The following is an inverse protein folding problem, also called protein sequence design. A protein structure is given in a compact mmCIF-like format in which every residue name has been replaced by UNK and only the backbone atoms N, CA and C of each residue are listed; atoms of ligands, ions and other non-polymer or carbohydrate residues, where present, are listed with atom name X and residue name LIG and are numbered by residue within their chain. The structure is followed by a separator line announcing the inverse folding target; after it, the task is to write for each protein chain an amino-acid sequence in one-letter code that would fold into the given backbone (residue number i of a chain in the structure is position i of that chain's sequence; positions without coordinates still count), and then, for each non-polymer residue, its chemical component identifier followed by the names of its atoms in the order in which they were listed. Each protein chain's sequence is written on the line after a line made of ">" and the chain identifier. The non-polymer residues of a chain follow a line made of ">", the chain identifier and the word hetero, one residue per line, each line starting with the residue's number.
data_IF_442572885293
#
_entry.id   IF_442572885293
#
_cell.length_a   1.000
_cell.length_b   1.000
_cell.length_c   1.000
_cell.angle_alpha   90.00
_cell.angle_beta   90.00
_cell.angle_gamma   90.00
#
_symmetry.space_group_name_H-M   'P 1'
#
loop_
_entity.id
_entity.type
_entity.pdbx_description
1 polymer ?
#
# COMPACT_ATOMS: atom_id res chain seq x y z
N UNK A 1 -28.10 19.94 22.80
CA UNK A 1 -27.64 20.32 21.73
C UNK A 1 -26.31 18.63 21.17
N UNK A 2 -27.04 18.12 20.04
CA UNK A 2 -26.46 17.12 19.28
C UNK A 2 -25.42 17.50 18.58
N UNK A 3 -24.06 16.94 19.30
CA UNK A 3 -22.85 17.21 18.12
C UNK A 3 -23.29 17.13 16.68
N UNK A 4 -23.14 17.86 15.95
CA UNK A 4 -22.75 17.73 14.57
C UNK A 4 -21.79 17.14 14.40
N UNK A 5 -21.74 15.76 13.68
CA UNK A 5 -20.56 15.38 13.14
C UNK A 5 -19.39 16.25 12.57
N UNK A 6 -18.46 16.61 13.19
CA UNK A 6 -17.53 17.22 13.10
C UNK A 6 -17.13 16.85 10.92
N UNK A 7 -16.92 18.35 10.05
CA UNK A 7 -16.57 17.52 9.04
C UNK A 7 -15.58 17.75 8.87
N UNK A 8 -14.88 16.07 8.85
CA UNK A 8 -13.72 15.90 8.33
C UNK A 8 -13.05 16.41 7.21
N UNK A 9 -12.12 16.98 7.77
CA UNK A 9 -11.78 18.31 6.03
C UNK A 9 -9.93 17.24 6.02
N UNK A 10 -9.96 16.76 6.47
CA UNK A 10 -8.47 15.62 6.31
C UNK A 10 -8.20 15.19 5.01
N UNK A 11 -7.58 15.21 4.15
CA UNK A 11 -7.34 14.41 2.66
C UNK A 11 -6.80 13.30 3.06
N UNK A 12 -7.30 12.12 2.71
CA UNK A 12 -7.23 10.67 2.97
C UNK A 12 -6.03 10.43 2.49
N UNK A 13 -4.85 9.51 3.56
CA UNK A 13 -3.85 8.81 2.99
C UNK A 13 -3.88 7.67 2.67
N UNK A 14 -3.38 7.26 1.23
CA UNK A 14 -3.39 6.03 1.11
C UNK A 14 -2.00 5.12 0.75
N UNK A 15 -1.64 3.77 1.17
CA UNK A 15 -0.02 3.53 0.99
C UNK A 15 -0.52 2.17 0.19
N UNK A 16 -0.26 1.92 -1.42
CA UNK A 16 -0.40 1.04 -1.93
C UNK A 16 1.31 0.23 -2.02
N UNK A 17 1.12 -1.19 -1.78
CA UNK A 17 1.97 -2.07 -2.44
C UNK A 17 1.90 -2.53 -3.39
N UNK A 18 3.48 -1.62 -4.13
CA UNK A 18 3.36 -1.88 -5.76
C UNK A 18 3.05 -3.36 -5.95
N UNK A 19 3.80 -4.21 -5.28
CA UNK A 19 4.01 -5.62 -5.87
C UNK A 19 2.66 -6.76 -5.56
N UNK A 20 2.20 -6.21 -4.88
CA UNK A 20 0.63 -6.79 -4.23
C UNK A 20 -0.15 -6.36 -5.78
N UNK A 21 -0.30 -5.00 -5.88
CA UNK A 21 -0.79 -4.54 -6.88
C UNK A 21 -0.83 -4.97 -8.34
N UNK A 22 0.51 -5.04 -8.55
CA UNK A 22 0.73 -5.58 -10.13
C UNK A 22 0.69 -7.30 -10.31
N UNK A 23 1.13 -7.45 -9.77
CA UNK A 23 0.86 -8.86 -9.88
C UNK A 23 -0.46 -9.50 -9.64
N UNK A 24 -1.46 -8.95 -8.92
CA UNK A 24 -2.79 -9.44 -9.15
C UNK A 24 -3.72 -8.50 -10.00
N UNK A 25 -3.07 -7.75 -10.70
CA UNK A 25 -4.10 -7.09 -11.94
C UNK A 25 -3.74 -8.15 -13.00
N UNK A 26 -2.21 -8.51 -13.17
CA UNK A 26 -1.39 -9.19 -13.97
C UNK A 26 -2.58 -10.68 -13.76
N UNK A 27 -2.75 -11.27 -13.06
CA UNK A 27 -3.09 -12.45 -12.79
C UNK A 27 -4.56 -12.56 -12.91
N UNK A 28 -5.30 -11.39 -11.93
CA UNK A 28 -7.09 -11.28 -11.92
C UNK A 28 -7.65 -10.85 -13.12
N UNK A 29 -7.39 -9.67 -13.56
CA UNK A 29 -7.46 -8.66 -14.58
C UNK A 29 -7.31 -9.02 -15.84
N UNK A 30 -6.01 -9.56 -16.32
CA UNK A 30 -5.42 -9.81 -17.77
C UNK A 30 -5.24 -11.36 -18.01
N UNK A 31 -5.62 -12.33 -17.23
CA UNK A 31 -5.71 -13.82 -17.02
C UNK A 31 -3.86 -14.24 -17.60
N UNK A 32 -2.89 -13.60 -17.18
CA UNK A 32 -1.40 -14.04 -16.93
C UNK A 32 -1.28 -14.79 -15.82
N UNK A 33 0.51 -15.48 -16.42
CA UNK A 33 0.44 -16.77 -15.01
C UNK A 33 0.58 -15.86 -13.97
N UNK A 34 0.74 -16.48 -12.53
CA UNK A 34 1.11 -16.37 -11.30
C UNK A 34 2.52 -15.36 -11.16
N UNK A 35 3.39 -15.24 -12.24
CA UNK A 35 5.10 -15.03 -11.80
C UNK A 35 5.02 -13.31 -12.92
N UNK A 36 4.01 -13.12 -13.65
CA UNK A 36 3.52 -11.58 -14.08
C UNK A 36 3.29 -11.04 -13.10
N UNK A 37 4.42 -9.64 -13.70
CA UNK A 37 3.69 -8.30 -13.11
C UNK A 37 3.26 -7.23 -13.97
N UNK A 38 2.38 -6.42 -13.73
CA UNK A 38 1.81 -5.59 -14.97
C UNK A 38 1.35 -3.83 -14.12
N UNK A 39 2.36 -3.04 -14.46
CA UNK A 39 2.06 -1.50 -13.47
C UNK A 39 1.18 -0.96 -14.02
N UNK A 40 0.33 -1.25 -15.00
CA UNK A 40 -1.27 -0.93 -15.42
C UNK A 40 -2.19 -0.96 -13.89
N UNK A 41 -1.98 -2.17 -13.16
CA UNK A 41 -2.77 -1.95 -12.03
C UNK A 41 -2.28 -1.69 -10.81
N UNK A 42 -0.92 -0.72 -10.52
CA UNK A 42 -0.61 0.37 -9.79
C UNK A 42 -1.12 1.83 -10.62
N UNK A 43 -1.47 1.54 -11.83
CA UNK A 43 -1.71 2.90 -12.59
C UNK A 43 -3.26 3.21 -12.64
N UNK A 44 -4.14 2.02 -12.53
CA UNK A 44 -5.59 2.34 -12.32
C UNK A 44 -5.63 2.47 -10.74
N UNK A 45 -5.14 1.89 -9.84
CA UNK A 45 -5.22 2.28 -8.11
C UNK A 45 -5.27 3.58 -8.37
N UNK A 46 -3.72 3.81 -8.19
CA UNK A 46 -3.79 5.22 -8.16
C UNK A 46 -4.70 6.40 -8.59
N UNK A 47 -4.98 6.05 -10.08
CA UNK A 47 -5.75 7.11 -10.79
C UNK A 47 -7.32 7.38 -9.95
N UNK A 48 -7.67 5.59 -9.36
CA UNK A 48 -8.75 6.19 -8.41
C UNK A 48 -8.53 6.66 -7.22
N UNK A 49 -7.71 6.52 -6.34
CA UNK A 49 -7.18 7.10 -5.00
C UNK A 49 -7.35 8.97 -5.49
N UNK A 50 -6.41 9.35 -6.36
CA UNK A 50 -6.52 10.42 -7.07
C UNK A 50 -7.58 11.08 -7.33
N UNK A 51 -8.75 10.69 -7.75
CA UNK A 51 -9.99 10.92 -8.14
C UNK A 51 -10.61 11.20 -7.10
N UNK A 52 -10.74 10.48 -5.67
CA UNK A 52 -10.98 10.58 -4.63
C UNK A 52 -10.27 11.92 -3.72
N UNK A 53 -9.57 12.53 -3.93
CA UNK A 53 -8.46 13.80 -3.38
C UNK A 53 -7.15 13.06 -2.18
N UNK A 54 -6.98 11.75 -2.44
CA UNK A 54 -6.05 11.64 -1.74
C UNK A 54 -4.74 11.50 -1.74
N UNK A 55 -3.95 11.54 -0.98
CA UNK A 55 -2.72 11.88 -1.09
C UNK A 55 -2.21 9.69 -1.13
N UNK A 56 -1.14 9.51 -2.22
CA UNK A 56 -0.75 8.42 -2.72
C UNK A 56 0.61 8.18 -2.24
N UNK A 57 0.77 6.93 -1.54
CA UNK A 57 2.26 6.73 -1.27
C UNK A 57 2.14 5.44 -2.01
N UNK A 58 3.34 4.89 -2.82
CA UNK A 58 3.41 3.60 -3.23
C UNK A 58 5.11 2.94 -3.28
N UNK A 59 4.83 2.18 -1.95
CA UNK A 59 5.56 1.36 -1.40
C UNK A 59 6.03 0.24 -2.74
N UNK A 60 7.83 0.52 -2.75
CA UNK A 60 7.91 -0.40 -4.10
C UNK A 60 9.19 -1.03 -3.85
N UNK A 61 9.33 -2.33 -3.78
CA UNK A 61 10.73 -3.34 -2.96
C UNK A 61 12.14 -2.83 -3.94
N UNK A 62 13.17 -3.24 -3.58
CA UNK A 62 14.00 -2.55 -4.50
C UNK A 62 14.48 -3.30 -5.88
N UNK A 63 13.89 -4.12 -6.01
CA UNK A 63 14.32 -4.79 -7.38
C UNK A 63 12.91 -4.93 -8.17
N UNK A 64 11.75 -4.31 -7.77
CA UNK A 64 10.85 -3.21 -8.65
C UNK A 64 11.26 -1.52 -8.75
N UNK A 65 12.13 -0.71 -8.45
CA UNK A 65 12.63 0.19 -8.12
C UNK A 65 12.73 1.21 -9.33
N UNK A 66 13.52 0.35 -9.84
CA UNK A 66 14.34 0.77 -11.79
C UNK A 66 13.24 0.85 -12.66
N UNK A 67 11.97 -0.12 -12.44
CA UNK A 67 11.01 -0.74 -13.68
C UNK A 67 9.92 0.41 -13.23
N UNK A 68 9.76 1.35 -12.54
CA UNK A 68 8.85 2.15 -11.99
C UNK A 68 8.83 3.10 -13.41
N UNK A 69 7.59 3.36 -14.28
CA UNK A 69 7.04 4.16 -15.46
C UNK A 69 7.16 5.19 -14.87
N UNK A 70 7.62 6.35 -15.76
CA UNK A 70 7.97 7.43 -15.43
C UNK A 70 6.46 8.44 -15.07
N UNK A 71 5.38 7.83 -15.51
CA UNK A 71 3.92 8.73 -15.28
C UNK A 71 3.63 7.93 -14.13
N UNK A 72 3.71 6.63 -13.74
CA UNK A 72 3.39 6.03 -12.21
C UNK A 72 4.46 7.14 -11.38
N UNK A 73 5.39 7.48 -11.66
CA UNK A 73 6.28 8.52 -10.87
C UNK A 73 5.52 10.23 -10.52
N UNK A 74 5.06 10.12 -11.62
CA UNK A 74 4.46 11.69 -11.75
C UNK A 74 3.22 11.68 -10.53
N UNK A 75 2.46 10.67 -10.35
CA UNK A 75 1.08 10.27 -9.88
C UNK A 75 1.16 10.28 -8.37
N UNK A 76 2.19 9.53 -7.61
CA UNK A 76 2.39 9.67 -6.66
C UNK A 76 3.13 10.82 -5.70
N UNK A 77 2.53 10.99 -5.07
CA UNK A 77 3.02 11.73 -3.73
C UNK A 77 4.47 11.53 -3.38
N UNK A 78 4.57 10.28 -3.08
CA UNK A 78 6.08 9.74 -2.68
C UNK A 78 5.87 8.29 -3.07
N UNK A 79 7.37 7.95 -3.23
CA UNK A 79 7.92 6.31 -3.53
C UNK A 79 8.74 5.87 -2.70
N UNK A 80 8.01 5.54 -1.41
CA UNK A 80 9.46 4.58 -0.95
C UNK A 80 9.90 3.45 -1.25
N UNK A 81 11.18 2.95 -1.09
CA UNK A 81 11.90 2.04 -1.76
C UNK A 81 12.03 1.24 -0.37
N UNK A 82 11.62 0.17 -0.46
CA UNK A 82 12.11 -1.09 0.60
C UNK A 82 12.78 -2.14 0.61
N UNK A 83 12.98 -2.77 1.76
CA UNK A 83 14.34 -3.95 1.03
C UNK A 83 14.66 -5.05 2.16
N UNK A 84 14.09 -6.13 1.63
CA UNK A 84 13.81 -6.91 2.80
C UNK A 84 14.95 -7.85 3.50
N UNK A 85 16.00 -7.35 3.01
CA UNK A 85 17.47 -7.61 3.96
C UNK A 85 18.27 -6.33 3.76
N UNK A 86 18.22 -5.57 5.15
CA UNK A 86 18.31 -6.55 6.46
C UNK A 86 16.64 -5.72 6.92
N UNK A 87 16.06 -5.18 5.74
CA UNK A 87 14.59 -4.72 6.36
C UNK A 87 13.50 -5.68 6.56
N UNK A 88 12.25 -4.61 6.84
CA UNK A 88 10.84 -5.14 6.88
C UNK A 88 10.59 -5.30 5.51
N UNK A 89 9.78 -6.78 4.94
CA UNK A 89 9.23 -6.58 3.65
C UNK A 89 8.45 -5.94 3.12
N UNK A 90 8.07 -5.91 2.01
CA UNK A 90 7.17 -4.75 1.22
C UNK A 90 5.76 -4.59 1.81
N UNK A 91 5.33 -5.98 2.33
CA UNK A 91 3.76 -6.34 2.94
C UNK A 91 3.22 -4.88 4.81
N UNK A 92 4.72 -5.40 5.16
CA UNK A 92 5.31 -4.95 6.67
C UNK A 92 5.19 -3.26 6.17
N UNK A 93 6.02 -2.77 5.25
CA UNK A 93 6.70 -1.47 4.83
C UNK A 93 4.96 -0.84 4.68
N UNK A 94 4.33 -1.29 4.00
CA UNK A 94 3.24 -1.15 3.45
C UNK A 94 2.30 -0.52 4.77
N UNK A 95 2.03 -1.26 5.73
CA UNK A 95 1.03 -1.09 6.80
C UNK A 95 1.69 -0.41 7.94
N UNK A 96 3.31 -0.38 8.10
CA UNK A 96 4.25 0.79 8.81
C UNK A 96 3.76 2.09 8.27
N UNK A 97 4.28 2.01 6.89
CA UNK A 97 3.92 3.36 6.26
C UNK A 97 2.23 4.11 6.85
N UNK A 98 1.31 3.17 6.37
CA UNK A 98 0.20 3.54 6.46
C UNK A 98 -0.12 4.37 8.15
N UNK A 99 0.01 3.04 9.01
CA UNK A 99 -0.20 3.76 10.39
C UNK A 99 0.72 4.84 11.00
N UNK A 100 2.01 5.13 10.39
CA UNK A 100 2.62 6.36 10.72
C UNK A 100 2.01 7.26 9.87
N UNK A 101 0.92 7.52 8.94
CA UNK A 101 0.49 8.51 8.52
C UNK A 101 -0.75 9.00 9.07
N UNK A 102 -1.14 7.92 9.44
CA UNK A 102 -2.75 8.13 9.78
C UNK A 102 -3.45 7.56 8.53
N UNK A 103 -3.38 6.67 8.03
CA UNK A 103 -3.99 6.63 6.66
C UNK A 103 -4.53 5.26 6.39
N UNK A 104 -4.99 4.78 5.12
CA UNK A 104 -5.50 3.82 4.59
C UNK A 104 -3.86 2.85 3.88
N UNK A 105 -4.10 1.21 3.52
CA UNK A 105 -3.29 0.95 2.92
C UNK A 105 -4.19 -0.10 2.16
N UNK A 106 -3.81 -0.46 0.95
CA UNK A 106 -4.16 -1.51 -0.35
C UNK A 106 -3.27 -2.47 -0.55
N UNK A 107 -3.85 -3.32 0.23
CA UNK A 107 -3.05 -4.52 -0.26
C UNK A 107 -4.19 -5.77 -0.50
N UNK A 108 -4.14 -6.33 -1.67
CA UNK A 108 -5.17 -7.77 -1.51
C UNK A 108 -4.29 -8.99 -0.51
N UNK A 109 -3.24 -9.42 -0.20
CA UNK A 109 -2.73 -10.68 0.79
C UNK A 109 -3.61 -9.94 2.07
N UNK A 110 -4.08 -11.36 2.53
CA UNK A 110 -4.86 -11.33 4.21
C UNK A 110 -3.80 -11.13 5.21
N UNK A 111 -2.21 -11.17 4.58
CA UNK A 111 -1.58 -11.59 5.63
C UNK A 111 -1.96 -12.19 6.78
N UNK A 112 -2.35 -13.42 5.79
CA UNK A 112 -2.64 -14.79 7.16
C UNK A 112 -1.05 -15.06 7.82
N UNK A 113 0.13 -15.17 7.18
CA UNK A 113 1.33 -14.92 7.66
C UNK A 113 1.70 -14.34 8.85
N UNK A 114 1.28 -12.99 9.09
CA UNK A 114 1.79 -12.12 9.57
C UNK A 114 0.30 -12.25 11.13
N UNK A 115 -0.82 -12.88 10.65
CA UNK A 115 -1.59 -12.52 12.02
C UNK A 115 -1.61 -13.40 13.08
N UNK A 116 -0.90 -14.30 12.97
CA UNK A 116 -0.33 -15.16 14.16
C UNK A 116 0.97 -14.63 14.64
N UNK A 117 1.61 -13.67 14.19
CA UNK A 117 3.48 -13.74 14.08
C UNK A 117 3.38 -12.41 15.57
N UNK A 118 3.76 -13.20 16.64
CA UNK A 118 4.19 -12.60 17.85
C UNK A 118 5.91 -11.98 17.81
N UNK A 119 5.87 -12.36 16.91
CA UNK A 119 7.56 -11.88 15.69
C UNK A 119 7.86 -10.56 15.64
N UNK A 120 6.42 -9.77 15.35
CA UNK A 120 6.42 -8.33 15.35
C UNK A 120 6.65 -7.43 16.55
N UNK A 121 7.38 -6.44 16.26
CA UNK A 121 7.57 -5.50 17.36
C UNK A 121 6.61 -5.10 17.66
N UNK A 122 6.46 -4.25 18.88
CA UNK A 122 4.90 -4.18 19.65
C UNK A 122 4.58 -2.72 19.30
N UNK A 123 5.34 -2.02 18.53
CA UNK A 123 4.70 -0.62 18.00
C UNK A 123 3.81 -1.13 16.57
N UNK A 124 4.70 -1.87 15.92
CA UNK A 124 4.68 -2.61 14.37
C UNK A 124 3.05 -3.43 14.63
N UNK A 125 3.14 -4.32 15.71
CA UNK A 125 1.75 -5.14 16.05
C UNK A 125 0.32 -3.90 16.82
N UNK A 126 0.91 -2.78 17.07
CA UNK A 126 -0.22 -2.19 17.32
C UNK A 126 -0.94 -1.23 15.79
N UNK A 127 0.17 -1.10 15.39
CA UNK A 127 -0.31 -0.27 13.99
C UNK A 127 -1.11 -1.39 12.70
N UNK A 128 -0.72 -2.46 13.01
CA UNK A 128 -1.27 -3.54 12.54
C UNK A 128 -2.59 -3.89 12.45
N UNK A 129 -2.86 -4.04 13.96
CA UNK A 129 -4.50 -4.07 14.48
C UNK A 129 -5.03 -2.94 14.54
N UNK A 130 -4.98 -2.03 14.25
CA UNK A 130 -5.40 -0.74 13.95
C UNK A 130 -5.81 -0.65 12.46
N UNK A 131 -5.11 -1.05 11.47
CA UNK A 131 -5.33 -1.24 10.20
C UNK A 131 -6.42 -2.51 10.01
N UNK A 132 -6.44 -3.12 10.74
CA UNK A 132 -7.57 -4.34 10.46
C UNK A 132 -8.86 -4.23 11.43
N UNK A 133 -9.28 -2.71 11.74
CA UNK A 133 -10.33 -2.44 12.47
C UNK A 133 -11.29 -1.69 11.28
#
# INVERSE_FOLDING_TARGET
>A
MVDRPAIDLRVPKVVINAANVIHDYAQNCLGLGEKTSNWNGARECIKYFRACNAEVKLIVQHGLANDIPNDIRRMCDDIPKCDANPGPSDDLSTIIAASIMDGYFVDNDKYRDHKENDSLPDDIKRCYYRALR
#
